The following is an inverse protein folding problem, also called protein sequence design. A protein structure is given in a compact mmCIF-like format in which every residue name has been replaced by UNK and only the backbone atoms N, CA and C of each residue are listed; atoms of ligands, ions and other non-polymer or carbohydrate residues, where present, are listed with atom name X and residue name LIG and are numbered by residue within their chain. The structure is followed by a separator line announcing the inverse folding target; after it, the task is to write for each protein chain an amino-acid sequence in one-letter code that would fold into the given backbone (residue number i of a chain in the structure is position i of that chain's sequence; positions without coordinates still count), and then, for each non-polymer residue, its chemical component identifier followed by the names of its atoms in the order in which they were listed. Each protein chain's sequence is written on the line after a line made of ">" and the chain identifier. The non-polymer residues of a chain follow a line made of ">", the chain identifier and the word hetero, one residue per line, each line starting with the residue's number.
data_IF_313773278065
#
_entry.id   IF_313773278065
#
_cell.length_a   1.000
_cell.length_b   1.000
_cell.length_c   1.000
_cell.angle_alpha   90.00
_cell.angle_beta   90.00
_cell.angle_gamma   90.00
#
_symmetry.space_group_name_H-M   'P 1'
#
loop_
_entity.id
_entity.type
_entity.pdbx_description
1 polymer ?
#
# COMPACT_ATOMS: atom_id res chain seq x y z
N UNK A 1 -12.26 -0.25 11.62
CA UNK A 1 -11.53 -1.10 11.67
C UNK A 1 -10.38 -1.02 12.08
N UNK A 2 -9.60 -2.01 13.11
CA UNK A 2 -8.42 -1.52 13.42
C UNK A 2 -7.41 -3.33 13.40
N UNK A 3 -6.64 -3.42 12.26
CA UNK A 3 -5.48 -4.85 12.77
C UNK A 3 -4.27 -4.66 13.36
N UNK A 4 -4.14 -5.62 14.10
CA UNK A 4 -3.25 -5.43 14.62
C UNK A 4 -2.05 -6.46 14.26
N UNK A 5 -1.21 -5.88 13.74
CA UNK A 5 0.33 -6.97 13.18
C UNK A 5 1.30 -7.14 14.52
N UNK A 6 1.95 -8.47 14.33
CA UNK A 6 3.16 -8.50 14.94
C UNK A 6 4.12 -9.19 13.98
N UNK A 7 5.01 -8.42 13.70
CA UNK A 7 5.80 -8.66 12.57
C UNK A 7 7.50 -8.98 13.58
N UNK A 8 8.55 -9.60 13.14
CA UNK A 8 9.75 -9.26 13.34
C UNK A 8 10.68 -8.19 13.09
N UNK A 9 11.49 -7.38 14.13
CA UNK A 9 12.24 -6.55 13.58
C UNK A 9 13.71 -7.08 13.13
N UNK A 10 14.20 -6.87 12.44
CA UNK A 10 15.90 -7.15 12.54
C UNK A 10 16.89 -5.66 12.56
N UNK A 11 17.83 -5.96 12.83
CA UNK A 11 19.24 -4.94 12.48
C UNK A 11 19.92 -5.33 11.94
N UNK A 12 21.13 -4.13 11.48
CA UNK A 12 22.45 -4.46 10.72
C UNK A 12 23.58 -3.56 11.17
N UNK A 13 24.20 -4.53 11.73
CA UNK A 13 25.40 -3.97 12.75
C UNK A 13 26.38 -3.77 12.20
N UNK A 14 26.20 -3.39 11.07
CA UNK A 14 27.98 -2.91 9.54
C UNK A 14 27.32 -1.03 10.03
N UNK A 15 28.67 -0.61 10.54
CA UNK A 15 28.74 0.92 10.95
C UNK A 15 28.46 1.88 10.06
N UNK A 16 28.45 1.54 8.78
CA UNK A 16 28.14 1.97 7.37
C UNK A 16 26.99 2.26 6.62
N UNK A 17 26.18 1.33 7.44
CA UNK A 17 24.73 1.16 7.14
C UNK A 17 23.68 1.71 7.33
N UNK A 18 23.49 2.89 6.55
CA UNK A 18 22.57 3.71 6.34
C UNK A 18 20.91 3.20 6.57
N UNK A 19 20.81 2.28 6.51
CA UNK A 19 18.97 1.04 7.06
C UNK A 19 19.67 0.16 8.22
N UNK A 20 19.51 0.71 9.76
CA UNK A 20 19.93 0.04 10.62
C UNK A 20 19.11 -0.81 11.12
N UNK A 21 17.89 -0.45 11.14
CA UNK A 21 16.64 -1.43 11.61
C UNK A 21 15.80 -1.84 10.33
N UNK A 22 15.30 -2.73 9.79
CA UNK A 22 14.62 -3.75 9.19
C UNK A 22 13.01 -4.15 9.72
N UNK A 23 11.85 -4.03 9.36
CA UNK A 23 10.69 -4.82 9.82
C UNK A 23 10.52 -5.95 9.01
N UNK A 24 10.34 -7.04 9.28
CA UNK A 24 10.16 -7.87 8.50
C UNK A 24 8.49 -7.71 7.58
N UNK A 25 8.48 -8.08 6.53
CA UNK A 25 7.65 -7.79 5.28
C UNK A 25 7.09 -8.72 5.04
N UNK A 26 5.53 -9.16 5.61
CA UNK A 26 4.73 -10.23 5.25
C UNK A 26 4.11 -10.27 3.52
N UNK A 27 4.46 -11.25 3.01
CA UNK A 27 4.45 -10.85 1.52
C UNK A 27 2.29 -10.30 1.72
N UNK A 28 2.29 -9.68 1.03
CA UNK A 28 0.43 -9.31 0.77
C UNK A 28 0.02 -8.64 1.82
N UNK A 29 0.84 -8.11 2.83
CA UNK A 29 -0.20 -7.56 3.66
C UNK A 29 1.13 -6.54 4.62
N UNK A 30 2.04 -6.35 3.83
CA UNK A 30 3.23 -4.88 4.22
C UNK A 30 4.21 -4.51 3.50
N UNK A 31 4.24 -3.78 3.15
CA UNK A 31 4.84 -3.02 1.87
C UNK A 31 5.80 -1.85 2.72
N UNK A 32 6.85 -1.13 2.21
CA UNK A 32 7.47 -0.22 2.79
C UNK A 32 6.86 0.93 2.11
N UNK A 33 6.34 2.10 3.03
CA UNK A 33 5.46 3.13 2.98
C UNK A 33 4.12 2.91 2.73
N UNK A 34 3.80 1.57 2.45
CA UNK A 34 2.08 1.62 2.28
C UNK A 34 1.11 2.36 3.04
N UNK A 35 0.45 2.99 2.53
CA UNK A 35 -0.74 3.60 3.96
C UNK A 35 -2.35 3.08 3.83
N UNK A 36 -2.36 2.30 2.50
CA UNK A 36 -3.54 1.08 2.69
C UNK A 36 -3.23 -0.69 2.21
N UNK A 37 -3.69 -1.21 2.52
CA UNK A 37 -3.63 -2.78 2.57
C UNK A 37 -3.94 -3.26 0.70
N UNK A 38 -3.33 -3.94 -0.01
CA UNK A 38 -3.19 -4.69 -0.83
C UNK A 38 -4.70 -4.66 -1.67
N UNK A 39 -5.27 -5.19 -0.52
CA UNK A 39 -7.39 -5.60 -0.79
C UNK A 39 -7.92 -4.52 -0.72
N UNK A 40 -7.43 -3.48 0.02
CA UNK A 40 -8.13 -2.28 0.11
C UNK A 40 -7.89 -1.67 -1.45
N UNK A 41 -6.42 -1.56 -1.95
CA UNK A 41 -6.25 -0.76 -3.05
C UNK A 41 -6.76 -1.44 -4.45
N UNK A 42 -6.70 -2.94 -4.46
CA UNK A 42 -7.53 -3.66 -5.34
C UNK A 42 -8.68 -3.49 -5.46
N UNK A 43 -9.72 -3.73 -4.28
CA UNK A 43 -11.05 -3.25 -4.67
C UNK A 43 -11.59 -1.71 -5.36
N UNK A 44 -10.73 -0.83 -4.71
CA UNK A 44 -10.90 0.70 -5.16
C UNK A 44 -10.13 0.83 -6.30
N UNK A 45 -9.46 -0.03 -7.01
CA UNK A 45 -8.93 -0.04 -8.37
C UNK A 45 -10.15 -0.39 -9.19
N UNK A 46 -10.70 -1.43 -9.04
CA UNK A 46 -11.98 -1.88 -9.05
C UNK A 46 -12.92 -0.79 -9.40
N UNK A 47 -13.39 -0.27 -8.72
CA UNK A 47 -14.53 0.71 -8.61
C UNK A 47 -14.18 1.90 -9.39
N UNK A 48 -12.60 1.83 -9.48
CA UNK A 48 -12.23 2.98 -10.35
C UNK A 48 -12.52 2.66 -11.73
N UNK A 49 -12.40 1.07 -12.25
CA UNK A 49 -11.98 1.28 -13.61
C UNK A 49 -13.66 1.41 -13.86
N UNK A 50 -14.65 0.87 -13.16
CA UNK A 50 -16.13 0.35 -13.64
C UNK A 50 -16.63 1.60 -13.21
N UNK A 51 -16.67 2.45 -12.61
CA UNK A 51 -17.52 4.03 -11.61
C UNK A 51 -16.78 4.93 -12.19
N UNK A 52 -15.18 4.94 -12.40
CA UNK A 52 -15.01 6.31 -12.78
C UNK A 52 -14.31 7.26 -10.91
N UNK A 53 -14.15 8.57 -11.12
CA UNK A 53 -13.94 9.37 -9.94
C UNK A 53 -15.38 9.26 -9.06
N UNK A 54 -16.29 10.12 -9.71
CA UNK A 54 -17.05 10.71 -8.88
C UNK A 54 -18.13 9.15 -8.29
N UNK A 55 -18.57 9.27 -9.29
CA UNK A 55 -19.70 7.99 -9.18
C UNK A 55 -19.25 6.74 -8.04
N UNK A 56 -17.85 6.22 -8.05
CA UNK A 56 -16.99 5.34 -7.42
C UNK A 56 -17.20 6.06 -5.78
N UNK A 57 -16.62 7.39 -5.73
CA UNK A 57 -16.79 8.26 -4.81
C UNK A 57 -18.03 7.98 -3.81
N UNK A 58 -18.99 8.31 -4.63
CA UNK A 58 -20.26 7.89 -3.89
C UNK A 58 -20.62 6.51 -3.54
N UNK A 59 -20.04 5.37 -4.37
CA UNK A 59 -20.40 3.96 -3.82
C UNK A 59 -19.10 3.69 -2.60
N UNK A 60 -18.29 4.30 -2.54
CA UNK A 60 -17.07 3.99 -1.65
C UNK A 60 -17.75 4.70 -0.28
N UNK A 61 -18.73 6.02 -0.28
CA UNK A 61 -19.22 6.27 1.11
C UNK A 61 -20.67 5.42 1.60
N UNK A 62 -21.07 4.64 0.48
CA UNK A 62 -22.04 4.17 0.91
C UNK A 62 -21.14 2.79 1.57
N UNK A 63 -20.12 2.17 1.37
CA UNK A 63 -19.82 1.14 1.71
C UNK A 63 -18.86 1.30 2.82
N UNK A 64 -18.57 2.23 3.30
CA UNK A 64 -18.11 2.99 4.41
C UNK A 64 -16.02 3.05 3.89
N UNK A 65 -15.54 3.35 2.52
CA UNK A 65 -14.69 3.27 2.31
C UNK A 65 -13.92 4.51 2.12
N UNK A 66 -12.99 4.95 2.60
CA UNK A 66 -12.02 5.78 2.86
C UNK A 66 -11.41 6.26 1.19
N UNK A 67 -12.12 6.66 0.42
CA UNK A 67 -11.88 6.55 -0.83
C UNK A 67 -12.22 8.34 -1.50
N UNK A 68 -11.78 9.08 -2.17
CA UNK A 68 -12.06 10.43 -2.85
C UNK A 68 -12.24 9.97 -4.38
N UNK A 69 -12.85 11.03 -5.42
CA UNK A 69 -12.52 11.22 -6.54
C UNK A 69 -11.25 11.01 -7.29
N UNK A 70 -10.57 11.55 -6.54
CA UNK A 70 -9.01 12.14 -7.22
C UNK A 70 -8.01 10.55 -6.84
N UNK A 71 -8.34 10.46 -5.56
CA UNK A 71 -7.33 8.95 -5.40
C UNK A 71 -7.71 7.89 -6.25
N UNK A 72 -9.48 7.73 -6.23
CA UNK A 72 -9.90 6.85 -7.73
C UNK A 72 -9.27 6.68 -8.70
N UNK A 73 -9.05 8.35 -9.18
CA UNK A 73 -8.79 8.61 -10.95
C UNK A 73 -7.00 8.46 -10.76
N UNK A 74 -6.54 8.36 -9.41
CA UNK A 74 -4.94 8.08 -9.51
C UNK A 74 -4.27 6.88 -9.59
N UNK A 75 -5.48 6.22 -8.90
CA UNK A 75 -5.55 4.30 -9.81
C UNK A 75 -5.00 3.86 -10.42
N UNK A 76 -6.08 4.69 -11.54
CA UNK A 76 -5.93 4.28 -12.88
C UNK A 76 -4.93 4.84 -14.04
N UNK A 77 -3.92 5.46 -13.29
CA UNK A 77 -2.52 6.20 -13.81
C UNK A 77 -1.36 5.17 -13.32
N UNK A 78 -0.52 5.30 -13.98
CA UNK A 78 1.04 4.11 -14.17
C UNK A 78 1.46 4.45 -13.00
N UNK A 79 1.93 3.64 -12.14
CA UNK A 79 2.39 3.79 -10.98
C UNK A 79 3.83 4.33 -11.30
N UNK A 80 4.06 5.59 -10.77
CA UNK A 80 5.52 6.13 -11.25
C UNK A 80 6.64 5.86 -10.55
N UNK A 81 6.57 4.68 -9.69
CA UNK A 81 7.67 3.97 -9.28
C UNK A 81 7.57 2.59 -9.47
N UNK A 82 7.84 1.75 -10.60
CA UNK A 82 8.95 0.84 -10.65
C UNK A 82 9.67 0.64 -9.11
N UNK A 83 9.39 -0.97 -8.34
CA UNK A 83 9.67 -0.66 -7.36
C UNK A 83 11.05 -1.38 -7.30
N UNK A 84 11.92 -0.47 -6.98
CA UNK A 84 13.51 -0.59 -7.02
C UNK A 84 13.35 -2.26 -5.79
N UNK A 85 13.63 -3.33 -6.42
CA UNK A 85 14.00 -4.62 -5.71
C UNK A 85 15.69 -4.20 -4.91
N UNK A 86 15.22 -3.76 -3.81
CA UNK A 86 17.09 -3.54 -3.27
C UNK A 86 17.06 -5.34 -2.56
N UNK A 87 18.31 -6.05 -3.46
CA UNK A 87 18.32 -7.33 -2.86
C UNK A 87 18.44 -7.51 -1.62
N UNK A 88 17.78 -8.06 -0.70
CA UNK A 88 17.69 -8.42 0.77
C UNK A 88 19.02 -9.21 0.71
N UNK A 89 20.15 -8.86 1.03
CA UNK A 89 21.22 -10.02 1.25
C UNK A 89 20.72 -10.77 2.43
N UNK A 90 20.74 -12.04 2.40
CA UNK A 90 21.12 -13.11 3.69
C UNK A 90 22.79 -13.36 3.35
#
# INVERSE_FOLDING_TARGET
>A
MVVRLRVRRFFCDRKSCTRRTFVEQVGQLTELYRRSSLGLKEWLTTVAVELGGRAGERLCRKLNLAAGRTRLVGLLEEPRASVRHHPGRR
#
